data_IF_939578334716
#
_entry.id   IF_939578334716
#
_cell.length_a   1.000
_cell.length_b   1.000
_cell.length_c   1.000
_cell.angle_alpha   90.00
_cell.angle_beta   90.00
_cell.angle_gamma   90.00
#
_symmetry.space_group_name_H-M   'P 1'
#
loop_
_entity.id
_entity.type
_entity.pdbx_description
1 polymer ?
#
# COMPACT_ATOMS: atom_id res chain seq x y z
N UNK A 1 -5.08 -3.42 1.57
CA UNK A 1 -4.97 -3.33 2.70
C UNK A 1 -6.21 -2.60 3.70
N UNK A 2 -6.45 -3.59 4.73
CA UNK A 2 -7.85 -3.58 5.47
C UNK A 2 -7.28 -2.71 7.11
N UNK A 3 -7.58 -1.75 7.13
CA UNK A 3 -7.54 -1.33 8.58
C UNK A 3 -8.54 -1.04 9.19
N UNK A 4 -8.23 -0.79 10.64
CA UNK A 4 -9.36 -0.61 11.84
C UNK A 4 -8.95 0.44 12.67
N UNK A 5 -9.77 1.33 13.38
CA UNK A 5 -9.49 1.81 14.70
C UNK A 5 -8.88 1.04 15.67
N UNK A 6 -7.66 1.15 16.51
CA UNK A 6 -7.44 0.51 17.89
C UNK A 6 -8.73 0.91 18.88
N UNK A 7 -9.22 -0.33 18.63
CA UNK A 7 -10.20 -0.84 20.11
C UNK A 7 -10.33 -1.52 20.70
N UNK A 8 -10.59 -1.87 21.57
CA UNK A 8 -10.81 -2.92 22.95
C UNK A 8 -11.45 -3.97 22.55
N UNK A 9 -11.27 -5.04 22.91
CA UNK A 9 -11.91 -6.64 22.84
C UNK A 9 -12.91 -6.45 23.39
N UNK A 10 -14.17 -7.17 23.03
CA UNK A 10 -15.27 -7.69 24.03
C UNK A 10 -15.01 -8.44 24.75
N UNK A 11 -16.81 -9.11 25.43
CA UNK A 11 -15.99 -10.54 26.45
C UNK A 11 -16.75 -11.56 25.01
N UNK A 12 -17.33 -11.07 24.10
CA UNK A 12 -17.77 -12.16 23.14
C UNK A 12 -16.80 -12.54 21.56
N UNK A 13 -16.48 -10.74 21.39
CA UNK A 13 -15.34 -11.36 20.23
C UNK A 13 -14.28 -10.01 20.33
N UNK A 14 -12.97 -10.27 19.62
CA UNK A 14 -12.20 -9.92 19.44
C UNK A 14 -12.29 -8.68 18.43
N UNK A 15 -11.76 -7.48 18.65
CA UNK A 15 -11.77 -6.67 17.44
C UNK A 15 -11.12 -7.25 16.16
N UNK A 16 -9.89 -7.64 16.58
CA UNK A 16 -9.15 -8.57 15.16
C UNK A 16 -9.88 -9.47 14.60
N UNK A 17 -10.79 -9.99 15.40
CA UNK A 17 -11.83 -11.60 14.37
C UNK A 17 -13.05 -10.68 13.94
N UNK A 18 -13.61 -9.72 14.83
CA UNK A 18 -14.69 -8.95 14.12
C UNK A 18 -14.32 -8.78 12.76
N UNK A 19 -13.27 -7.73 12.76
CA UNK A 19 -12.77 -6.95 11.51
C UNK A 19 -12.41 -7.31 10.51
N UNK A 20 -11.14 -9.12 10.64
CA UNK A 20 -11.20 -10.06 9.59
C UNK A 20 -12.46 -10.70 9.22
N UNK A 21 -13.46 -10.83 10.03
CA UNK A 21 -14.79 -11.49 9.35
C UNK A 21 -15.46 -10.28 8.40
N UNK A 22 -15.80 -8.66 8.61
CA UNK A 22 -15.89 -7.76 7.32
C UNK A 22 -14.90 -7.97 6.17
N UNK A 23 -13.70 -7.62 6.45
CA UNK A 23 -12.69 -7.62 5.42
C UNK A 23 -12.80 -9.09 4.68
N UNK A 24 -12.93 -10.26 4.91
CA UNK A 24 -13.36 -11.05 4.75
C UNK A 24 -14.38 -11.08 3.48
N UNK A 25 -15.59 -11.20 4.37
CA UNK A 25 -16.59 -10.68 3.21
C UNK A 25 -16.73 -9.91 2.20
N UNK A 26 -16.22 -8.63 2.49
CA UNK A 26 -15.92 -7.51 1.23
C UNK A 26 -15.08 -8.13 0.26
N UNK A 27 -14.07 -8.56 0.02
CA UNK A 27 -12.98 -9.60 -0.01
C UNK A 27 -14.13 -10.47 -0.65
N UNK A 28 -14.46 -11.42 -0.45
CA UNK A 28 -15.68 -12.33 -1.20
C UNK A 28 -16.22 -11.61 -2.02
N UNK A 29 -17.28 -10.62 -1.34
CA UNK A 29 -17.92 -10.24 -2.60
C UNK A 29 -17.76 -9.05 -3.27
N UNK A 30 -16.31 -8.52 -3.67
CA UNK A 30 -15.99 -8.27 -4.59
C UNK A 30 -14.99 -9.07 -5.95
N UNK A 31 -14.84 -10.21 -5.23
CA UNK A 31 -14.22 -11.53 -5.92
C UNK A 31 -15.21 -12.14 -6.96
N UNK A 32 -15.94 -12.55 -6.25
CA UNK A 32 -17.56 -13.33 -6.99
C UNK A 32 -17.76 -12.92 -8.16
N UNK A 33 -17.83 -14.19 -8.63
CA UNK A 33 -18.41 -13.72 -10.58
C UNK A 33 -19.64 -13.60 -9.96
N UNK A 34 -20.33 -12.69 -11.02
CA UNK A 34 -21.79 -12.36 -11.27
C UNK A 34 -22.15 -12.74 -12.42
N UNK A 35 -23.39 -13.27 -12.93
CA UNK A 35 -23.94 -12.91 -14.34
C UNK A 35 -23.57 -11.78 -15.01
N UNK A 36 -22.98 -10.31 -14.41
CA UNK A 36 -22.55 -9.51 -15.71
C UNK A 36 -20.71 -9.33 -15.72
N UNK A 37 -19.99 -10.66 -14.89
CA UNK A 37 -19.03 -10.46 -14.98
C UNK A 37 -18.18 -10.57 -13.13
N UNK A 38 -16.95 -9.84 -12.71
CA UNK A 38 -16.32 -10.29 -11.68
C UNK A 38 -16.11 -8.27 -11.59
N UNK A 39 -16.48 -8.16 -10.69
CA UNK A 39 -16.26 -6.32 -9.98
C UNK A 39 -15.16 -5.94 -10.06
N UNK A 40 -13.71 -6.90 -9.35
CA UNK A 40 -12.91 -6.68 -9.26
C UNK A 40 -12.09 -7.71 -8.85
N UNK A 41 -10.72 -7.33 -9.36
CA UNK A 41 -9.44 -8.45 -8.28
C UNK A 41 -9.29 -7.91 -7.65
N UNK A 42 -9.38 -7.99 -6.24
CA UNK A 42 -8.95 -7.61 -4.93
C UNK A 42 -7.57 -8.84 -5.06
N UNK A 43 -6.65 -7.68 -4.81
CA UNK A 43 -4.81 -8.22 -4.32
C UNK A 43 -4.63 -7.88 -3.10
N UNK A 44 -4.72 -8.94 -1.83
CA UNK A 44 -4.81 -8.23 -0.66
C UNK A 44 -3.54 -8.29 0.05
N UNK A 45 -2.12 -9.12 -1.16
CA UNK A 45 -0.63 -9.20 0.01
C UNK A 45 -0.02 -8.22 -0.13
N UNK A 46 -0.54 -6.62 -0.45
CA UNK A 46 -0.15 -5.60 0.16
C UNK A 46 -0.63 -5.30 1.72
N UNK A 47 -0.20 -6.11 2.45
CA UNK A 47 -0.01 -5.96 4.09
C UNK A 47 0.88 -6.44 4.47
N UNK A 48 0.65 -6.15 6.54
CA UNK A 48 1.94 -6.04 7.04
C UNK A 48 2.02 -8.05 7.05
N UNK A 49 3.61 -8.61 6.93
CA UNK A 49 3.80 -9.66 6.78
C UNK A 49 3.38 -10.59 5.09
N UNK A 50 2.91 -9.71 4.57
CA UNK A 50 2.17 -10.47 2.88
C UNK A 50 1.44 -11.56 3.26
N UNK A 51 1.17 -12.23 2.54
CA UNK A 51 0.56 -13.49 2.88
C UNK A 51 0.38 -14.05 4.46
N UNK A 52 1.30 -14.06 4.96
CA UNK A 52 1.78 -14.43 6.08
C UNK A 52 1.28 -13.94 7.37
N UNK A 53 1.15 -12.40 7.11
CA UNK A 53 -0.02 -11.73 8.04
C UNK A 53 -1.53 -11.59 8.14
N UNK A 54 -2.10 -10.93 9.40
CA UNK A 54 -3.54 -10.88 9.02
C UNK A 54 -3.94 -10.02 8.12
N UNK A 55 -5.47 -10.25 7.66
CA UNK A 55 -6.31 -9.49 6.64
C UNK A 55 -6.28 -8.42 6.75
N UNK A 56 -6.84 -7.94 8.00
CA UNK A 56 -6.80 -6.41 8.47
C UNK A 56 -6.00 -6.43 9.48
N UNK A 57 -5.45 -4.84 9.86
CA UNK A 57 -5.03 -4.77 10.70
C UNK A 57 -5.43 -3.35 11.73
N UNK A 58 -5.03 -3.55 13.02
CA UNK A 58 -5.29 -2.22 13.58
C UNK A 58 -4.22 -0.49 13.14
N UNK A 59 -4.54 0.51 13.83
CA UNK A 59 -3.59 1.90 13.40
C UNK A 59 -2.23 1.26 13.62
N UNK A 60 -2.26 1.11 15.06
CA UNK A 60 -1.06 0.89 15.21
C UNK A 60 0.12 -0.40 15.15
N UNK A 61 -0.70 -1.20 14.94
CA UNK A 61 0.04 -2.75 14.44
C UNK A 61 1.01 -1.90 12.72
N UNK A 62 -0.06 -1.39 12.07
CA UNK A 62 0.26 -0.75 10.45
C UNK A 62 1.56 0.35 11.23
N UNK A 63 1.36 0.92 11.72
CA UNK A 63 2.45 2.28 12.48
C UNK A 63 3.59 1.67 12.57
N UNK A 64 3.17 0.37 13.92
CA UNK A 64 4.52 0.08 14.08
C UNK A 64 5.25 -1.26 12.78
N UNK A 65 4.24 -1.65 11.96
CA UNK A 65 4.94 -2.40 10.91
C UNK A 65 5.91 -1.49 9.92
N UNK A 66 5.12 -0.55 9.68
CA UNK A 66 6.00 0.57 8.71
C UNK A 66 7.16 1.32 8.83
N UNK A 67 7.36 1.29 10.11
CA UNK A 67 8.50 2.08 11.17
C UNK A 67 9.69 0.89 10.97
N UNK A 68 9.26 0.07 11.54
CA UNK A 68 10.28 -1.01 12.06
C UNK A 68 10.56 -2.65 10.70
N UNK A 69 9.83 -2.67 10.26
CA UNK A 69 9.69 -4.15 9.61
C UNK A 69 9.86 -3.89 7.85
N UNK A 70 8.44 -2.50 7.23
CA UNK A 70 8.52 -2.64 6.04
C UNK A 70 9.87 -3.02 5.03
N UNK A 71 9.03 -3.47 3.99
CA UNK A 71 10.08 -3.24 3.17
C UNK A 71 10.68 -1.82 2.22
N UNK A 72 11.22 -1.46 1.53
CA UNK A 72 11.48 -0.15 0.41
C UNK A 72 10.22 -0.74 -0.49
N UNK A 73 10.35 -1.28 -0.98
CA UNK A 73 8.79 -1.75 -2.16
C UNK A 73 7.62 -1.76 -1.63
N UNK A 74 7.74 -1.80 -0.52
CA UNK A 74 6.02 -1.74 0.09
C UNK A 74 5.91 -0.03 0.74
N UNK A 75 7.11 0.45 1.19
CA UNK A 75 7.00 2.11 1.40
C UNK A 75 6.69 2.90 -0.36
N UNK A 76 7.25 2.18 -1.31
CA UNK A 76 7.05 2.83 -2.78
C UNK A 76 5.36 2.53 -2.70
N UNK A 77 4.80 1.82 -2.66
CA UNK A 77 3.85 1.35 -2.69
C UNK A 77 2.58 1.84 -1.71
N UNK A 78 3.12 2.07 -1.00
CA UNK A 78 2.19 3.17 0.54
C UNK A 78 2.08 4.68 0.04
N UNK A 79 3.23 5.08 -0.90
CA UNK A 79 3.04 6.19 -1.70
C UNK A 79 1.67 6.18 -2.17
N UNK A 80 1.15 5.51 -2.79
CA UNK A 80 -0.24 5.34 -3.50
C UNK A 80 -1.53 4.95 -2.64
N UNK A 81 -1.36 4.87 -1.60
CA UNK A 81 -2.26 4.71 -0.50
C UNK A 81 -3.29 5.32 -0.14
N UNK A 82 -4.76 5.48 -0.91
CA UNK A 82 -5.82 6.30 -0.47
C UNK A 82 -6.40 5.30 0.39
N UNK A 83 -7.14 5.69 1.21
CA UNK A 83 -8.73 5.50 1.76
C UNK A 83 -10.04 5.22 0.59
N UNK A 84 -11.04 4.59 0.20
CA UNK A 84 -11.78 4.25 -0.35
C UNK A 84 -12.96 4.47 0.07
N UNK A 85 -13.14 3.76 1.44
CA UNK A 85 -14.67 4.55 2.16
C UNK A 85 -14.25 4.29 3.89
N UNK A 86 -14.52 5.55 4.29
CA UNK A 86 -14.26 5.96 6.08
C UNK A 86 -15.02 7.50 6.17
N UNK A 87 -14.98 7.74 7.69
CA UNK A 87 -15.43 8.56 8.03
C UNK A 87 -14.84 10.06 7.34
N UNK A 88 -14.67 11.07 7.41
CA UNK A 88 -13.91 11.98 7.52
C UNK A 88 -12.57 12.12 8.66
N UNK A 89 -13.23 11.89 9.76
CA UNK A 89 -12.61 11.68 11.21
C UNK A 89 -11.27 10.64 10.84
N UNK A 90 -12.00 9.59 9.93
CA UNK A 90 -10.80 8.27 10.39
C UNK A 90 -10.24 8.39 9.18
N UNK A 91 -10.51 9.37 7.99
CA UNK A 91 -9.42 9.73 6.84
C UNK A 91 -8.59 10.39 7.60
N UNK A 92 -8.20 11.26 8.37
CA UNK A 92 -7.85 12.26 8.65
C UNK A 92 -6.54 11.68 9.88
N UNK A 93 -6.72 10.74 10.56
CA UNK A 93 -6.31 9.60 11.60
C UNK A 93 -5.74 9.05 10.34
N UNK A 94 -5.98 8.51 9.60
CA UNK A 94 -5.13 7.51 8.71
C UNK A 94 -4.03 8.23 8.08
N UNK A 95 -4.87 9.06 7.25
CA UNK A 95 -3.33 10.02 6.62
C UNK A 95 -1.96 10.99 7.66
N UNK A 96 -2.64 11.29 8.55
CA UNK A 96 -1.99 11.38 9.73
C UNK A 96 -0.38 10.27 10.09
N UNK A 97 -1.07 9.05 10.36
CA UNK A 97 -0.31 7.89 10.81
C UNK A 97 0.35 7.54 9.56
N UNK A 98 -0.29 7.34 8.27
CA UNK A 98 0.36 7.19 7.02
C UNK A 98 1.37 7.90 6.77
N UNK A 99 1.45 8.99 7.18
CA UNK A 99 2.44 10.28 6.64
C UNK A 99 3.76 9.69 7.49
N UNK A 100 3.54 9.67 8.81
CA UNK A 100 4.60 9.57 10.35
C UNK A 100 5.12 8.60 9.99
N UNK A 101 4.25 7.48 9.74
CA UNK A 101 4.64 6.42 9.66
C UNK A 101 5.70 5.62 8.11
N UNK A 102 5.27 6.14 6.82
CA UNK A 102 6.13 6.34 5.66
C UNK A 102 6.95 7.06 5.61
N UNK A 103 7.50 8.17 6.50
CA UNK A 103 9.03 8.81 6.71
C UNK A 103 9.32 9.12 7.90
N UNK A 104 9.30 8.07 8.13
CA UNK A 104 9.99 7.42 10.15
C UNK A 104 11.27 7.30 9.61
N UNK A 105 11.82 7.09 8.53
CA UNK A 105 13.15 7.11 8.16
C UNK A 105 13.51 7.71 7.30
N UNK A 106 14.44 8.25 6.78
CA UNK A 106 14.86 8.64 5.27
C UNK A 106 15.14 7.93 4.42
N UNK A 107 14.97 8.39 3.09
CA UNK A 107 15.43 7.64 2.05
C UNK A 107 16.48 7.14 1.52
N UNK A 108 17.57 6.28 1.60
CA UNK A 108 18.93 5.97 1.31
C UNK A 108 19.69 5.63 0.36
N UNK A 109 20.95 5.89 -0.25
CA UNK A 109 21.48 5.21 -1.09
C UNK A 109 21.12 3.79 -1.54
N UNK A 110 20.90 3.03 -0.10
CA UNK A 110 20.74 1.36 -0.38
C UNK A 110 18.96 1.14 -0.80
N UNK A 111 18.07 2.01 -0.52
CA UNK A 111 16.71 1.90 -0.82
C UNK A 111 16.91 2.15 -2.45
N UNK A 112 17.57 3.15 -3.11
CA UNK A 112 17.80 3.50 -4.16
C UNK A 112 18.48 2.11 -5.55
N UNK A 113 19.05 1.69 -4.47
CA UNK A 113 19.58 -0.18 -5.22
C UNK A 113 18.64 -0.91 -5.30
N UNK A 114 18.06 -1.30 -3.82
CA UNK A 114 17.19 -2.39 -4.05
C UNK A 114 15.84 -1.62 -5.27
N UNK A 115 15.31 -0.48 -5.00
CA UNK A 115 14.96 -0.37 -6.00
C UNK A 115 15.13 -0.37 -7.42
N UNK A 116 16.33 -0.42 -7.75
CA UNK A 116 16.67 -0.53 -9.30
C UNK A 116 16.68 -2.26 -8.86
N UNK A 117 16.65 -3.04 -8.27
CA UNK A 117 17.09 -4.42 -8.36
C UNK A 117 15.45 -5.07 -8.46
N UNK A 118 15.17 -4.56 -7.78
CA UNK A 118 13.81 -5.09 -8.03
C UNK A 118 12.73 -4.34 -9.19
N UNK A 119 13.40 -3.57 -9.86
CA UNK A 119 12.97 -3.30 -11.17
C UNK A 119 13.26 -3.99 -12.55
N UNK A 120 14.80 -4.01 -11.91
CA UNK A 120 15.48 -5.72 -13.14
C UNK A 120 14.78 -6.79 -12.90
N UNK A 121 14.27 -7.11 -11.54
CA UNK A 121 13.45 -8.67 -11.58
C UNK A 121 12.57 -8.20 -12.17
N UNK A 122 11.80 -7.47 -12.08
CA UNK A 122 9.99 -7.40 -13.03
C UNK A 122 10.54 -7.24 -14.59
N UNK A 123 11.27 -6.85 -14.67
CA UNK A 123 11.54 -7.10 -16.35
C UNK A 123 11.72 -8.41 -16.44
N UNK A 124 12.85 -8.95 -16.19
CA UNK A 124 13.10 -10.22 -16.83
C UNK A 124 11.78 -11.20 -15.97
N UNK A 125 10.95 -11.17 -14.93
CA UNK A 125 10.22 -12.05 -15.07
C UNK A 125 9.40 -12.11 -16.23
N UNK A 126 8.94 -10.62 -16.21
CA UNK A 126 7.90 -10.21 -17.38
C UNK A 126 8.28 -10.46 -18.72
N UNK A 127 9.02 -10.17 -19.17
CA UNK A 127 9.62 -9.68 -20.18
C UNK A 127 10.02 -8.58 -20.83
N UNK A 128 10.77 -8.30 -21.87
CA UNK A 128 11.44 -7.16 -22.36
C UNK A 128 10.37 -6.45 -23.05
N UNK A 129 10.11 -7.14 -23.90
CA UNK A 129 9.07 -6.76 -25.06
C UNK A 129 7.76 -6.59 -24.37
N UNK A 130 7.11 -6.51 -23.55
CA UNK A 130 6.11 -5.86 -23.35
C UNK A 130 6.08 -4.43 -22.32
N UNK A 131 5.34 -3.85 -23.25
CA UNK A 131 4.89 -2.11 -23.36
C UNK A 131 5.03 -1.79 -21.49
N UNK A 132 4.31 -2.25 -20.97
CA UNK A 132 4.08 -1.88 -19.78
C UNK A 132 5.29 -2.24 -19.08
N UNK A 133 5.93 -3.66 -19.36
CA UNK A 133 7.09 -3.76 -18.12
C UNK A 133 8.46 -3.98 -18.82
N UNK A 134 8.74 -3.85 -19.82
CA UNK A 134 9.85 -3.64 -20.47
C UNK A 134 11.00 -1.91 -20.27
N UNK A 135 11.86 -1.72 -20.65
CA UNK A 135 12.63 -0.53 -20.83
C UNK A 135 12.01 0.38 -21.17
N UNK A 136 11.65 1.46 -20.19
CA UNK A 136 10.78 2.96 -20.39
C UNK A 136 9.53 2.72 -20.81
N UNK A 137 9.06 1.60 -20.18
CA UNK A 137 7.61 1.17 -19.65
C UNK A 137 6.56 1.90 -18.91
N UNK A 138 5.03 1.77 -18.51
CA UNK A 138 4.79 2.26 -17.33
C UNK A 138 4.98 2.32 -16.03
N UNK A 139 5.95 0.44 -15.81
CA UNK A 139 6.51 0.24 -14.69
C UNK A 139 7.40 1.65 -14.18
N UNK A 140 8.14 1.85 -15.18
CA UNK A 140 9.64 2.87 -14.98
C UNK A 140 9.12 3.96 -14.31
N UNK A 141 7.99 4.51 -15.34
CA UNK A 141 7.31 5.65 -14.49
C UNK A 141 6.49 5.96 -12.97
N UNK A 142 5.60 4.73 -12.80
CA UNK A 142 5.66 4.22 -11.75
C UNK A 142 6.63 4.40 -10.73
N UNK A 143 7.53 3.78 -10.64
CA UNK A 143 8.92 3.64 -10.29
C UNK A 143 9.28 4.54 -9.50
N UNK A 144 9.74 5.33 -10.80
CA UNK A 144 10.27 6.89 -10.48
C UNK A 144 9.62 7.66 -9.51
N UNK A 145 7.92 7.73 -10.22
CA UNK A 145 7.06 8.96 -9.29
C UNK A 145 7.18 7.98 -7.94
N UNK A 146 7.21 7.04 -7.31
CA UNK A 146 6.77 6.67 -5.99
C UNK A 146 8.15 6.64 -5.17
N UNK A 147 9.47 6.45 -6.23
CA UNK A 147 10.49 6.96 -5.36
C UNK A 147 10.61 8.54 -5.16
N UNK A 148 10.20 9.30 -5.57
CA UNK A 148 10.57 10.71 -5.88
C UNK A 148 9.34 11.10 -4.76
N UNK A 149 8.17 10.65 -4.65
CA UNK A 149 7.50 10.71 -3.58
C UNK A 149 8.66 10.48 -2.22
N UNK A 150 8.75 9.08 -2.08
CA UNK A 150 8.78 8.83 -0.93
C UNK A 150 10.54 9.47 -0.71
N UNK A 151 11.24 10.24 -1.61
CA UNK A 151 12.01 10.94 -0.95
C UNK A 151 12.46 11.90 -0.46
N UNK A 152 11.37 12.76 -1.39
CA UNK A 152 11.08 14.06 -1.21
C UNK A 152 9.48 14.83 -0.65
N UNK A 153 9.12 13.70 -0.45
CA UNK A 153 7.66 13.79 -0.02
C UNK A 153 6.88 14.54 1.34
N UNK A 154 8.48 14.29 1.96
CA UNK A 154 8.26 14.86 3.18
C UNK A 154 8.22 16.64 3.14
N UNK A 155 9.11 16.89 2.86
CA UNK A 155 9.58 18.31 2.89
C UNK A 155 8.38 18.97 1.22
N UNK A 156 7.94 18.31 0.73
CA UNK A 156 7.21 18.63 -0.69
C UNK A 156 6.12 17.60 -0.45
N UNK A 157 5.03 18.23 0.71
CA UNK A 157 3.74 17.25 0.18
C UNK A 157 3.02 17.38 -0.93
N UNK A 158 3.07 17.87 -1.69
CA UNK A 158 2.21 18.42 -3.19
C UNK A 158 2.23 17.28 -3.62
N UNK A 159 3.50 16.72 -3.59
CA UNK A 159 3.72 15.53 -4.93
C UNK A 159 3.09 14.22 -4.39
N UNK A 160 2.61 14.05 -2.68
CA UNK A 160 2.30 12.96 -2.43
C UNK A 160 0.94 12.32 -3.09
N UNK A 161 0.39 13.01 -4.27
CA UNK A 161 -1.02 12.45 -5.32
C UNK A 161 -1.06 11.30 -5.40
N UNK A 162 -2.33 10.71 -4.84
CA UNK A 162 -1.76 8.71 -5.14
C UNK A 162 -2.07 8.92 -6.89
N UNK A 163 -2.43 9.68 -7.75
CA UNK A 163 -2.43 9.58 -8.89
C UNK A 163 -0.93 9.72 -9.47
N UNK A 164 -0.55 9.21 -10.74
CA UNK A 164 1.05 9.52 -11.13
C UNK A 164 1.55 10.46 -11.99
N UNK A 165 0.10 10.75 -12.51
CA UNK A 165 -0.05 11.56 -13.66
C UNK A 165 0.03 12.83 -13.21
N UNK A 166 -1.07 12.81 -12.18
CA UNK A 166 -0.47 14.94 -11.49
C UNK A 166 0.74 14.46 -10.46
N UNK A 167 1.51 13.21 -10.21
CA UNK A 167 2.60 13.69 -9.36
C UNK A 167 3.57 14.53 -10.31
N UNK A 168 3.72 13.92 -11.49
CA UNK A 168 5.04 14.63 -12.51
C UNK A 168 4.45 15.82 -13.28
N UNK A 169 3.06 16.32 -12.47
CA UNK A 169 3.02 18.02 -13.50
C UNK A 169 3.66 18.88 -12.26
#
# INVERSE_FOLDING_TARGET
LFLYDDCEDTPEVSASEFFYRWASKISSFLHEPSPFGQLYKCDTRLRPYGKSGALCNSFSMFDRYVRESAWVWERLALTRCRPISASTEWCYQFFRIWFASLFSRPFTPDDCREVVRMRFRIEQEKGVEKLKAGPGGLVDVEFIAQTLRLKHGKENPTILNPFTTAAIQ
#
